data_IF_967956703523
#
_entry.id   IF_967956703523
#
_cell.length_a   1.000
_cell.length_b   1.000
_cell.length_c   1.000
_cell.angle_alpha   90.00
_cell.angle_beta   90.00
_cell.angle_gamma   90.00
#
_symmetry.space_group_name_H-M   'P 1'
#
loop_
_entity.id
_entity.type
_entity.pdbx_description
1 polymer ?
#
# COMPACT_ATOMS: atom_id res chain seq x y z
N UNK A 1 9.26 -23.04 -8.27
CA UNK A 1 8.50 -22.28 -7.52
C UNK A 1 7.01 -21.94 -8.41
N UNK A 2 6.04 -22.00 -7.53
CA UNK A 2 4.48 -20.99 -7.96
C UNK A 2 4.21 -19.80 -7.18
N UNK A 3 4.04 -19.35 -8.37
CA UNK A 3 3.62 -18.01 -8.26
C UNK A 3 1.93 -17.35 -8.03
N UNK A 4 1.65 -16.46 -7.56
CA UNK A 4 0.06 -15.88 -7.73
C UNK A 4 0.68 -14.26 -8.35
N UNK A 5 0.17 -14.07 -9.43
CA UNK A 5 0.13 -12.73 -10.10
C UNK A 5 -1.18 -12.30 -9.47
N UNK A 6 -1.33 -10.76 -9.28
CA UNK A 6 -2.97 -10.36 -8.79
C UNK A 6 -2.40 -8.89 -9.36
N UNK A 7 -3.63 -8.46 -10.64
CA UNK A 7 -3.45 -7.42 -11.52
C UNK A 7 -4.91 -7.30 -12.19
N UNK A 8 -5.55 -6.15 -11.82
CA UNK A 8 -6.66 -5.92 -12.53
C UNK A 8 -6.68 -5.40 -14.03
N UNK A 9 -5.59 -4.96 -14.64
CA UNK A 9 -5.58 -4.60 -15.82
C UNK A 9 -5.48 -6.25 -16.74
N UNK A 10 -5.99 -6.83 -17.36
CA UNK A 10 -6.36 -8.21 -17.91
C UNK A 10 -4.88 -8.41 -19.01
N UNK A 11 -4.71 -6.97 -19.82
CA UNK A 11 -3.46 -7.43 -20.54
C UNK A 11 -2.49 -7.50 -20.09
N UNK A 12 -2.02 -6.86 -19.17
CA UNK A 12 -1.16 -6.68 -18.09
C UNK A 12 -0.55 -8.18 -17.29
N UNK A 13 -2.12 -8.41 -16.96
CA UNK A 13 -1.81 -9.70 -15.89
C UNK A 13 -1.23 -10.80 -16.67
N UNK A 14 -2.29 -11.23 -18.08
CA UNK A 14 -1.89 -12.44 -19.12
C UNK A 14 -0.58 -11.91 -19.46
N UNK A 15 0.26 -11.25 -19.80
CA UNK A 15 1.41 -10.67 -20.54
C UNK A 15 2.15 -11.14 -19.03
N UNK A 16 2.17 -10.65 -18.19
CA UNK A 16 3.31 -10.47 -16.71
C UNK A 16 3.41 -12.25 -16.73
N UNK A 17 1.79 -13.26 -16.47
CA UNK A 17 1.79 -14.77 -16.30
C UNK A 17 2.39 -15.33 -17.71
N UNK A 18 2.29 -14.67 -18.71
CA UNK A 18 3.31 -15.66 -19.59
C UNK A 18 4.69 -15.25 -19.73
N UNK A 19 5.32 -14.27 -19.66
CA UNK A 19 6.45 -14.51 -19.72
C UNK A 19 7.36 -14.78 -18.00
N UNK A 20 6.77 -15.27 -16.96
CA UNK A 20 6.91 -15.69 -15.81
C UNK A 20 6.84 -17.21 -16.44
N UNK A 21 5.91 -17.67 -16.83
CA UNK A 21 5.99 -19.09 -17.25
C UNK A 21 7.17 -19.41 -18.54
N UNK A 22 7.76 -18.67 -18.95
CA UNK A 22 9.07 -18.92 -19.51
C UNK A 22 10.34 -19.24 -18.88
N UNK A 23 10.80 -18.36 -17.62
CA UNK A 23 11.94 -18.61 -16.28
C UNK A 23 11.76 -20.21 -16.08
N UNK A 24 13.02 -20.66 -15.89
CA UNK A 24 13.02 -22.17 -16.06
C UNK A 24 12.66 -22.77 -14.73
N UNK A 25 12.79 -22.09 -13.57
CA UNK A 25 12.41 -21.95 -12.04
C UNK A 25 10.72 -22.09 -12.04
N UNK A 26 10.10 -21.12 -12.45
CA UNK A 26 8.74 -20.81 -12.40
C UNK A 26 8.02 -22.37 -13.21
N UNK A 27 7.57 -23.28 -12.24
CA UNK A 27 6.38 -24.27 -12.31
C UNK A 27 4.78 -24.12 -12.69
N UNK A 28 4.47 -23.09 -11.88
CA UNK A 28 2.99 -22.57 -12.27
C UNK A 28 2.75 -21.12 -11.89
N UNK A 29 2.16 -20.60 -12.60
CA UNK A 29 1.00 -18.99 -11.96
C UNK A 29 0.02 -19.29 -12.55
N UNK A 30 -0.30 -18.76 -11.24
CA UNK A 30 -2.10 -18.33 -10.70
C UNK A 30 -1.85 -17.23 -11.10
N UNK A 31 -3.39 -16.76 -11.68
CA UNK A 31 -3.72 -15.68 -11.85
C UNK A 31 -5.22 -14.75 -11.00
N UNK A 32 -4.91 -14.08 -10.51
CA UNK A 32 -6.25 -13.06 -9.89
C UNK A 32 -6.49 -11.79 -10.63
N UNK A 33 -7.83 -10.98 -10.72
CA UNK A 33 -8.43 -9.93 -11.76
C UNK A 33 -8.36 -9.09 -10.07
N UNK A 34 -8.58 -9.35 -8.87
CA UNK A 34 -8.87 -8.64 -7.87
C UNK A 34 -8.33 -9.24 -6.57
N UNK A 35 -8.01 -8.54 -5.68
CA UNK A 35 -7.76 -8.82 -4.23
C UNK A 35 -8.69 -10.56 -3.58
N UNK A 36 -9.69 -10.14 -3.85
CA UNK A 36 -10.55 -11.17 -3.54
C UNK A 36 -10.10 -12.78 -3.85
N UNK A 37 -10.52 -12.81 -5.10
CA UNK A 37 -9.58 -13.99 -6.14
C UNK A 37 -8.23 -14.50 -5.73
N UNK A 38 -7.68 -13.24 -5.29
CA UNK A 38 -6.59 -13.82 -4.94
C UNK A 38 -6.26 -14.30 -3.56
N UNK A 39 -6.92 -13.95 -2.87
CA UNK A 39 -6.87 -14.90 -1.13
C UNK A 39 -7.74 -16.54 -1.64
N UNK A 40 -8.89 -16.21 -2.08
CA UNK A 40 -9.22 -17.43 -2.59
C UNK A 40 -8.49 -18.51 -3.27
N UNK A 41 -7.59 -18.00 -3.86
CA UNK A 41 -6.51 -18.82 -4.57
C UNK A 41 -5.38 -19.14 -3.35
N UNK A 42 -5.03 -18.34 -2.90
CA UNK A 42 -3.84 -18.54 -1.71
C UNK A 42 -4.86 -19.77 -0.47
N UNK A 43 -5.91 -19.49 -0.50
CA UNK A 43 -6.76 -20.80 0.18
C UNK A 43 -6.62 -22.29 0.19
N UNK A 44 -6.66 -22.40 -1.22
CA UNK A 44 -6.26 -23.35 -1.76
C UNK A 44 -5.06 -24.29 -2.60
N UNK A 45 -4.19 -22.94 -2.96
CA UNK A 45 -2.91 -23.56 -3.47
C UNK A 45 -1.80 -23.04 -2.44
N UNK A 46 -0.97 -24.10 -2.46
CA UNK A 46 0.68 -23.50 -1.95
C UNK A 46 1.29 -22.78 -3.04
N UNK A 47 0.94 -21.35 -2.44
CA UNK A 47 2.13 -20.27 -3.18
C UNK A 47 3.16 -19.75 -2.61
N UNK A 48 4.32 -19.91 -3.22
CA UNK A 48 5.98 -19.48 -2.90
C UNK A 48 6.06 -18.15 -2.56
N UNK A 49 5.72 -17.14 -3.74
CA UNK A 49 5.52 -15.66 -4.13
C UNK A 49 4.02 -15.50 -4.64
N UNK A 50 3.56 -14.56 -3.68
CA UNK A 50 2.76 -13.35 -4.39
C UNK A 50 2.85 -12.15 -5.06
N UNK A 51 2.73 -11.98 -6.42
CA UNK A 51 2.94 -10.61 -6.67
C UNK A 51 1.80 -9.84 -7.12
N UNK A 52 1.86 -8.86 -6.52
CA UNK A 52 -0.04 -7.75 -6.31
C UNK A 52 0.15 -6.69 -6.06
N UNK A 53 -0.18 -6.00 -7.64
CA UNK A 53 -0.96 -4.94 -7.71
C UNK A 53 -1.43 -3.98 -6.06
N UNK A 54 -1.13 -2.69 -5.89
CA UNK A 54 -1.99 -2.46 -5.00
C UNK A 54 -3.66 -2.11 -5.39
N UNK A 55 -3.62 -1.16 -6.23
CA UNK A 55 -5.31 -0.54 -7.04
C UNK A 55 -5.76 -1.80 -7.88
N UNK A 56 -6.27 -2.39 -7.01
CA UNK A 56 -7.14 -3.53 -7.77
C UNK A 56 -8.64 -3.64 -6.74
N UNK A 57 -9.90 -3.64 -7.43
CA UNK A 57 -11.40 -3.77 -6.91
C UNK A 57 -11.48 -4.46 -6.32
N UNK A 58 -12.54 -4.56 -5.43
CA UNK A 58 -13.17 -5.42 -3.83
C UNK A 58 -12.05 -5.44 -3.20
N UNK A 59 -10.90 -5.97 -3.28
CA UNK A 59 -9.49 -5.96 -2.06
C UNK A 59 -8.46 -5.58 -2.76
N UNK A 60 -7.62 -4.65 -2.15
CA UNK A 60 -6.34 -4.23 -2.25
C UNK A 60 -5.25 -4.89 -2.26
N UNK A 61 -3.91 -4.94 -3.32
CA UNK A 61 -3.14 -5.97 -2.79
C UNK A 61 -2.29 -5.81 -1.55
N UNK A 62 -2.65 -4.70 -0.86
CA UNK A 62 -2.24 -4.07 0.61
C UNK A 62 -2.91 -5.16 1.33
N UNK A 63 -4.47 -5.05 1.46
CA UNK A 63 -5.30 -6.12 2.10
C UNK A 63 -5.04 -7.72 1.62
N UNK A 64 -4.62 -7.69 0.99
CA UNK A 64 -4.09 -9.71 0.34
C UNK A 64 -2.73 -9.52 1.23
N UNK A 65 -2.01 -8.78 1.20
CA UNK A 65 -0.44 -8.89 1.99
C UNK A 65 -0.97 -9.28 3.42
N UNK A 66 -1.90 -8.28 4.34
CA UNK A 66 -2.84 -8.35 5.55
C UNK A 66 -3.15 -9.70 5.89
N UNK A 67 -4.06 -10.21 5.25
CA UNK A 67 -4.27 -11.19 5.23
C UNK A 67 -3.38 -12.81 5.24
N UNK A 68 -2.63 -12.39 4.43
CA UNK A 68 -1.31 -13.47 4.49
C UNK A 68 -0.75 -13.53 5.57
N UNK A 69 -0.41 -12.62 6.12
CA UNK A 69 0.48 -12.15 7.61
C UNK A 69 -0.27 -12.73 8.36
N UNK A 70 -2.01 -12.35 8.49
CA UNK A 70 -3.17 -12.88 9.76
C UNK A 70 -2.74 -14.22 9.92
N UNK A 71 -2.78 -14.99 8.68
CA UNK A 71 -2.92 -16.37 8.26
C UNK A 71 -1.49 -17.06 8.43
N UNK A 72 -1.03 -16.45 9.20
CA UNK A 72 0.37 -17.22 9.53
C UNK A 72 1.34 -17.45 7.84
N UNK A 73 1.00 -17.71 6.85
CA UNK A 73 1.96 -18.00 5.69
C UNK A 73 2.79 -17.26 5.22
N UNK A 74 3.54 -18.51 5.12
CA UNK A 74 5.17 -18.46 4.47
C UNK A 74 5.14 -17.90 2.79
N UNK A 75 4.17 -17.57 2.17
CA UNK A 75 4.10 -16.84 1.01
C UNK A 75 4.75 -15.75 1.20
N UNK A 76 5.91 -15.76 0.48
CA UNK A 76 6.41 -14.13 0.27
C UNK A 76 5.72 -12.81 -0.88
N UNK A 77 5.61 -11.52 -0.28
CA UNK A 77 4.68 -10.63 -1.34
C UNK A 77 5.63 -10.02 -1.76
N UNK A 78 5.67 -9.78 -3.24
CA UNK A 78 5.83 -8.45 -3.48
C UNK A 78 5.19 -8.07 -3.76
N UNK A 79 4.83 -6.22 -3.71
CA UNK A 79 4.36 -5.60 -4.32
C UNK A 79 4.84 -4.63 -5.72
N UNK A 80 4.34 -4.83 -6.56
CA UNK A 80 4.70 -3.85 -8.10
C UNK A 80 3.85 -3.36 -8.08
N UNK A 81 3.69 -1.77 -8.66
CA UNK A 81 3.28 -0.66 -8.19
C UNK A 81 3.61 0.36 -9.51
N UNK A 82 2.90 1.37 -10.00
CA UNK A 82 2.85 2.42 -10.37
C UNK A 82 2.90 3.30 -9.42
N UNK A 83 2.35 3.22 -8.42
CA UNK A 83 1.89 4.85 -7.37
C UNK A 83 3.03 4.24 -6.32
N UNK A 84 3.63 5.46 -6.47
CA UNK A 84 4.75 6.07 -5.64
C UNK A 84 4.33 6.73 -4.13
N UNK A 85 2.96 6.46 -3.99
CA UNK A 85 2.37 6.90 -2.53
C UNK A 85 2.78 6.57 -1.62
N UNK A 86 3.45 7.60 -0.68
CA UNK A 86 4.07 7.18 0.68
C UNK A 86 2.96 6.81 1.97
N UNK A 87 1.75 6.90 1.47
CA UNK A 87 0.59 5.96 2.42
C UNK A 87 0.81 4.29 1.97
N UNK A 88 0.83 3.94 1.26
CA UNK A 88 0.83 2.42 0.54
C UNK A 88 2.24 2.19 1.33
N UNK A 89 3.06 2.39 0.54
CA UNK A 89 4.56 2.10 1.46
C UNK A 89 4.95 2.24 2.84
N UNK A 90 4.06 3.38 3.54
CA UNK A 90 4.25 2.67 4.72
C UNK A 90 3.30 1.77 5.44
N UNK A 91 1.91 1.67 5.06
CA UNK A 91 1.16 0.39 5.65
C UNK A 91 2.00 -1.00 4.90
N UNK A 92 2.31 -1.01 3.75
CA UNK A 92 3.18 -2.48 3.35
C UNK A 92 4.17 -2.58 4.28
N UNK A 93 5.18 -1.64 4.93
CA UNK A 93 6.42 -1.73 5.72
C UNK A 93 5.75 -2.01 6.89
N UNK A 94 4.76 -1.67 7.74
CA UNK A 94 3.75 -2.02 8.42
C UNK A 94 3.25 -3.40 8.60
N UNK A 95 3.12 -3.54 7.88
CA UNK A 95 2.26 -5.34 6.86
C UNK A 95 3.07 -6.37 6.87
N UNK A 96 5.10 -6.01 7.37
CA UNK A 96 6.03 -7.03 6.82
C UNK A 96 6.11 -6.89 5.45
N UNK A 97 5.89 -6.09 4.39
CA UNK A 97 6.06 -6.98 3.12
C UNK A 97 7.14 -7.15 2.84
N UNK A 98 7.63 -8.01 1.49
CA UNK A 98 9.11 -9.22 1.06
C UNK A 98 9.96 -7.72 0.51
N UNK A 99 8.87 -7.54 -0.65
CA UNK A 99 9.54 -6.59 -1.36
C UNK A 99 8.62 -5.64 -2.18
N UNK A 100 9.28 -4.29 -2.00
CA UNK A 100 7.81 -3.17 -2.74
C UNK A 100 8.55 -2.20 -3.93
N UNK A 101 8.54 -2.82 -5.16
CA UNK A 101 9.02 -2.38 -6.08
C UNK A 101 7.54 -1.49 -7.46
N UNK A 102 8.44 -0.91 -8.34
CA UNK A 102 7.91 -0.17 -9.07
C UNK A 102 7.93 -1.15 -10.47
N UNK A 103 6.41 -1.31 -11.21
CA UNK A 103 5.86 -1.30 -12.59
C UNK A 103 7.17 -1.03 -13.38
N UNK A 104 8.06 -0.38 -13.45
CA UNK A 104 9.04 -0.06 -14.88
C UNK A 104 10.59 -0.62 -14.62
N UNK A 105 9.76 -1.67 -13.88
CA UNK A 105 11.15 -3.13 -14.23
C UNK A 105 10.73 -4.04 -14.84
N UNK A 106 11.88 -4.08 -15.60
CA UNK A 106 11.88 -5.63 -16.48
C UNK A 106 11.55 -6.57 -16.15
N UNK A 107 11.24 -7.89 -17.13
CA UNK A 107 10.68 -9.52 -16.11
C UNK A 107 11.81 -9.83 -15.20
N UNK A 108 13.19 -9.70 -15.86
CA UNK A 108 14.67 -9.87 -15.55
C UNK A 108 14.82 -9.43 -14.15
N UNK A 109 14.57 -8.25 -13.85
CA UNK A 109 14.59 -7.81 -12.69
C UNK A 109 13.67 -7.77 -11.60
N UNK A 110 12.29 -8.60 -11.75
CA UNK A 110 11.43 -9.09 -11.36
C UNK A 110 11.51 -10.25 -10.60
N UNK A 111 12.61 -11.14 -11.12
CA UNK A 111 12.65 -12.40 -10.88
C UNK A 111 14.04 -12.13 -10.39
N UNK A 112 14.86 -11.09 -10.87
CA UNK A 112 15.95 -11.13 -8.94
C UNK A 112 15.40 -10.54 -8.57
N UNK A 113 14.26 -9.83 -8.07
CA UNK A 113 13.83 -9.33 -6.79
C UNK A 113 13.18 -10.75 -6.32
N UNK A 114 12.07 -11.72 -6.91
CA UNK A 114 11.77 -12.62 -6.36
C UNK A 114 12.61 -13.97 -5.83
N UNK A 115 14.05 -14.03 -6.06
CA UNK A 115 14.96 -15.27 -5.68
C UNK A 115 15.63 -14.61 -4.72
N UNK A 116 15.94 -12.77 -4.11
CA UNK A 116 15.95 -11.81 -3.46
C UNK A 116 14.73 -12.40 -2.10
N UNK A 117 13.60 -12.16 -2.32
CA UNK A 117 12.52 -12.55 -1.32
C UNK A 117 12.35 -13.82 -0.99
N UNK A 118 12.94 -14.65 -1.53
CA UNK A 118 13.17 -16.23 -1.53
C UNK A 118 13.97 -16.33 -0.45
N UNK A 119 15.13 -15.86 -1.15
CA UNK A 119 16.09 -15.66 0.27
C UNK A 119 16.21 -15.20 1.86
N UNK A 120 15.25 -14.96 1.83
CA UNK A 120 14.54 -14.12 2.90
C UNK A 120 15.31 -12.65 3.44
N UNK A 121 15.68 -12.22 2.07
CA UNK A 121 16.25 -10.66 2.07
C UNK A 121 15.20 -9.68 1.74
N UNK A 122 15.02 -8.39 2.10
CA UNK A 122 13.76 -7.26 1.89
C UNK A 122 14.67 -6.62 0.56
N UNK A 123 13.84 -6.74 -0.39
CA UNK A 123 13.77 -5.13 -1.65
C UNK A 123 13.19 -4.45 -1.64
N UNK A 124 13.04 -2.85 -1.71
CA UNK A 124 12.63 -2.13 -2.09
C UNK A 124 13.20 -1.03 -3.25
N UNK A 125 12.05 -0.72 -3.68
CA UNK A 125 12.67 0.89 -4.92
C UNK A 125 13.83 2.00 -3.96
N UNK A 126 15.03 2.04 -4.42
CA UNK A 126 15.46 3.77 -3.45
C UNK A 126 14.67 4.61 -3.44
N UNK A 127 14.10 5.08 -4.36
CA UNK A 127 12.93 6.34 -4.86
C UNK A 127 11.89 6.24 -3.41
N UNK A 128 11.33 4.77 -2.94
CA UNK A 128 10.18 4.68 -2.45
C UNK A 128 10.71 5.10 -0.45
N UNK A 129 12.39 4.27 -0.48
CA UNK A 129 12.64 4.66 0.85
C UNK A 129 12.93 6.19 0.85
N UNK A 130 13.51 6.40 -0.15
CA UNK A 130 14.17 8.53 0.06
C UNK A 130 12.57 8.78 0.38
N UNK A 131 11.10 8.65 -0.41
CA UNK A 131 10.43 9.20 -0.15
C UNK A 131 9.43 8.92 1.30
N UNK A 132 9.98 8.15 2.24
CA UNK A 132 9.89 7.98 3.56
C UNK A 132 10.55 8.40 4.27
N UNK A 133 11.94 8.73 4.37
CA UNK A 133 13.02 8.93 5.29
C UNK A 133 13.09 10.50 5.12
N UNK A 134 12.55 11.29 4.00
CA UNK A 134 12.31 12.68 4.40
C UNK A 134 10.95 13.19 4.67
N UNK A 135 10.09 11.72 4.68
CA UNK A 135 8.44 12.27 5.35
C UNK A 135 8.49 12.91 6.36
N UNK A 136 8.64 14.45 6.84
CA UNK A 136 8.66 15.60 7.66
C UNK A 136 7.23 15.86 7.86
N UNK A 137 6.31 15.14 8.22
CA UNK A 137 5.18 15.35 8.12
C UNK A 137 4.67 15.57 9.85
N UNK A 138 4.62 16.88 9.79
CA UNK A 138 4.47 17.74 11.20
C UNK A 138 3.49 17.26 12.22
N UNK A 139 2.55 16.77 11.43
CA UNK A 139 1.25 16.39 12.21
C UNK A 139 1.02 14.93 12.76
N UNK A 140 0.77 15.25 14.18
CA UNK A 140 0.59 13.80 15.23
C UNK A 140 -0.51 13.15 14.34
N UNK A 141 -1.08 11.87 14.44
CA UNK A 141 -1.57 10.52 14.11
C UNK A 141 -2.99 11.36 14.40
N UNK A 142 -3.02 11.80 15.55
CA UNK A 142 -4.45 12.44 16.07
C UNK A 142 -4.92 13.29 15.25
N UNK A 143 -4.20 14.32 15.36
CA UNK A 143 -3.91 15.25 13.69
C UNK A 143 -4.14 14.68 12.47
N UNK A 144 -3.97 13.97 12.32
CA UNK A 144 -3.81 13.67 10.83
C UNK A 144 -4.97 12.92 10.63
N UNK A 145 -5.84 12.11 11.57
CA UNK A 145 -7.14 11.30 11.69
C UNK A 145 -8.25 12.72 11.50
N UNK A 146 -7.69 13.61 12.72
CA UNK A 146 -8.79 14.64 12.52
C UNK A 146 -8.96 15.60 10.98
N UNK A 147 -7.69 15.77 10.66
CA UNK A 147 -7.63 16.30 9.10
C UNK A 147 -8.24 15.47 7.47
N UNK A 148 -8.13 14.09 8.06
CA UNK A 148 -9.00 13.02 7.03
C UNK A 148 -10.44 13.16 7.06
N UNK A 149 -10.66 13.64 8.35
CA UNK A 149 -12.38 13.85 8.23
C UNK A 149 -12.71 14.82 7.69
N UNK A 150 -11.82 15.91 7.89
CA UNK A 150 -12.04 17.40 7.51
C UNK A 150 -12.18 17.52 5.64
N UNK A 151 -11.11 16.52 5.59
CA UNK A 151 -10.78 16.65 4.04
C UNK A 151 -12.36 15.72 3.11
N UNK A 152 -12.96 15.04 4.18
CA UNK A 152 -13.84 13.76 3.36
C UNK A 152 -15.68 14.99 3.78
N UNK A 153 -15.09 16.24 4.06
CA UNK A 153 -16.43 17.29 4.63
C UNK A 153 -16.84 17.40 5.72
N UNK A 154 -16.44 16.72 6.31
CA UNK A 154 -17.11 16.41 8.48
C UNK A 154 -17.16 17.78 9.17
N UNK A 155 -18.05 18.36 9.54
CA UNK A 155 -17.96 19.15 10.69
C UNK A 155 -17.81 19.14 11.48
N UNK A 156 -17.02 19.72 12.44
CA UNK A 156 -16.35 19.59 14.06
C UNK A 156 -17.00 18.65 14.63
N UNK A 157 -18.73 18.88 14.58
CA UNK A 157 -19.50 18.09 15.80
C UNK A 157 -19.23 16.39 15.28
N UNK A 158 -19.38 16.11 13.91
CA UNK A 158 -19.17 14.88 13.76
C UNK A 158 -18.22 14.17 13.65
N UNK A 159 -16.81 14.86 13.56
CA UNK A 159 -15.52 14.37 14.01
C UNK A 159 -15.41 14.19 15.64
N UNK A 160 -16.22 15.19 16.15
CA UNK A 160 -15.55 15.41 17.74
C UNK A 160 -16.87 13.98 18.31
N UNK A 161 -17.72 13.48 17.53
CA UNK A 161 -18.38 12.33 17.69
C UNK A 161 -17.63 11.22 17.31
N UNK A 162 -17.36 10.78 15.73
CA UNK A 162 -16.67 9.86 15.47
C UNK A 162 -15.24 9.33 16.51
N UNK A 163 -14.58 9.95 16.83
CA UNK A 163 -13.42 10.39 17.55
C UNK A 163 -13.49 10.30 18.85
N UNK A 164 -14.83 10.12 19.23
CA UNK A 164 -14.75 10.27 20.72
C UNK A 164 -14.07 11.72 21.54
N UNK A 165 -14.31 12.86 21.48
CA UNK A 165 -13.70 13.89 21.40
C UNK A 165 -15.11 14.99 21.46
N UNK A 166 -14.37 16.26 22.75
CA UNK A 166 -15.04 17.32 22.77
C UNK A 166 -15.07 18.10 21.12
N UNK A 167 -16.11 18.63 21.09
CA UNK A 167 -15.83 19.84 19.73
C UNK A 167 -14.33 20.87 20.18
N UNK A 168 -14.37 21.19 21.39
CA UNK A 168 -13.37 22.32 21.74
C UNK A 168 -12.37 21.46 21.61
N UNK A 169 -12.01 20.18 22.14
CA UNK A 169 -10.72 19.53 21.14
C UNK A 169 -10.20 19.23 20.22
N UNK A 170 -11.73 19.02 19.01
CA UNK A 170 -11.29 19.29 17.62
C UNK A 170 -11.40 20.47 16.89
N UNK A 171 -11.84 21.89 17.31
CA UNK A 171 -10.87 22.72 17.40
C UNK A 171 -9.56 23.16 17.70
N UNK A 172 -8.92 23.18 19.17
CA UNK A 172 -7.55 22.81 19.08
C UNK A 172 -7.06 21.51 18.59
N UNK A 173 -7.02 20.80 17.62
CA UNK A 173 -6.41 20.11 16.68
C UNK A 173 -6.29 20.74 15.94
N UNK A 174 -7.51 21.23 15.50
CA UNK A 174 -7.52 21.94 13.83
C UNK A 174 -6.47 23.28 13.55
N UNK A 175 -6.69 24.21 15.03
CA UNK A 175 -5.60 25.36 15.48
C UNK A 175 -4.32 24.45 15.12
N UNK A 176 -3.53 23.51 15.87
CA UNK A 176 -2.61 22.79 16.15
C UNK A 176 -2.00 22.42 14.40
N UNK A 177 -3.22 21.87 13.62
CA UNK A 177 -2.80 22.14 12.08
C UNK A 177 -2.72 23.07 11.41
N UNK A 178 -3.38 23.69 11.39
CA UNK A 178 -3.51 24.92 10.93
C UNK A 178 -1.58 25.66 10.92
N UNK A 179 -1.17 26.13 12.77
CA UNK A 179 0.06 26.48 12.61
C UNK A 179 0.95 25.59 12.02
N UNK A 180 1.00 24.29 12.30
CA UNK A 180 2.12 23.07 11.48
C UNK A 180 2.05 23.57 10.16
N UNK A 181 0.74 23.31 9.28
CA UNK A 181 1.22 23.49 7.98
C UNK A 181 1.44 25.09 7.71
N UNK A 182 1.14 25.98 8.27
CA UNK A 182 1.85 27.30 8.22
C UNK A 182 -0.14 27.42 7.07
N UNK A 183 -1.21 27.11 7.65
CA UNK A 183 -2.03 27.22 6.32
C UNK A 183 -3.19 28.59 7.21
N UNK A 184 -3.53 28.84 6.25
CA UNK A 184 -4.61 30.38 6.56
C UNK A 184 -6.29 29.87 6.86
N UNK A 185 -6.41 28.50 6.68
CA UNK A 185 -7.54 27.77 6.60
C UNK A 185 -7.76 26.39 6.74
N UNK A 186 -8.70 25.98 6.95
CA UNK A 186 -9.04 24.34 6.92
C UNK A 186 -8.83 23.90 5.12
N UNK A 187 -9.65 24.54 4.20
CA UNK A 187 -9.19 23.95 3.01
C UNK A 187 -7.86 24.61 2.32
N UNK A 188 -7.00 25.29 3.02
CA UNK A 188 -5.73 24.85 2.44
C UNK A 188 -4.64 24.30 3.30
N UNK A 189 -5.37 23.86 4.26
CA UNK A 189 -4.22 22.78 5.56
C UNK A 189 -5.02 21.36 4.82
N UNK A 190 -6.36 21.28 3.78
CA UNK A 190 -6.09 19.80 3.52
C UNK A 190 -5.31 19.78 2.15
N UNK A 191 -5.51 21.02 1.25
CA UNK A 191 -4.87 21.13 -0.05
C UNK A 191 -3.15 20.49 0.47
N UNK A 192 -2.72 21.59 1.34
CA UNK A 192 -1.47 21.10 1.27
C UNK A 192 -0.97 19.82 1.99
N UNK A 193 -1.83 19.10 3.13
CA UNK A 193 -1.73 17.56 3.12
C UNK A 193 -1.65 16.47 2.11
N UNK A 194 -2.94 16.86 1.49
CA UNK A 194 -3.19 16.08 0.20
C UNK A 194 -2.17 15.96 -0.84
N UNK A 195 -1.30 17.74 -1.47
CA UNK A 195 0.03 17.81 -2.02
C UNK A 195 1.02 16.64 -1.79
N UNK A 196 1.21 16.98 -0.27
CA UNK A 196 2.10 16.09 0.59
C UNK A 196 2.05 14.86 0.66
N UNK A 197 0.99 13.83 0.36
CA UNK A 197 0.51 12.36 0.28
C UNK A 197 0.52 12.49 2.07
N UNK A 198 0.00 13.15 3.14
CA UNK A 198 -0.24 12.51 4.50
C UNK A 198 -1.60 12.62 4.85
N UNK A 199 -2.31 12.57 4.09
CA UNK A 199 -3.78 12.05 4.26
C UNK A 199 -3.82 11.18 3.41
N UNK A 200 -4.31 9.50 4.33
CA UNK A 200 -4.55 8.70 3.64
C UNK A 200 -5.63 8.43 2.95
#
# INVERSE_FOLDING_TARGET
MKLLVAEDQSMLRDALCQLLMLEDDVEEVHAASDGQEAIALLEKEEIDVAILDIEMPIKTGLDVLEWIRANQSETKVVIVTTFKRKGYFKRALAAHVDAYVLKERSISDLMATIHTVLAGQKEYSPELVEGVAFDNNPLSQREQEVLTMVAQGSTNQEIAESLFLSNGTVRNYMTAILTKLDAGNRTEAVRIAKEKDWLG
#
